data_IF_181742916340
#
_entry.id   IF_181742916340
#
_cell.length_a   1.000
_cell.length_b   1.000
_cell.length_c   1.000
_cell.angle_alpha   90.00
_cell.angle_beta   90.00
_cell.angle_gamma   90.00
#
_symmetry.space_group_name_H-M   'P 1'
#
loop_
_entity.id
_entity.type
_entity.pdbx_description
1 polymer ?
#
# COMPACT_ATOMS: atom_id res chain seq x y z
N UNK A 1 6.28 -38.91 3.86
CA UNK A 1 6.34 -39.39 5.04
C UNK A 1 6.18 -38.27 6.23
N UNK A 2 4.84 -37.61 7.14
CA UNK A 2 4.55 -36.72 7.50
C UNK A 2 4.26 -37.40 8.74
N UNK A 3 5.29 -36.82 10.21
CA UNK A 3 5.56 -36.94 11.47
C UNK A 3 5.92 -35.52 11.29
N UNK A 4 5.61 -34.82 12.38
CA UNK A 4 4.78 -35.26 13.69
C UNK A 4 4.49 -33.62 14.19
N UNK A 5 3.25 -33.78 15.08
CA UNK A 5 2.58 -32.74 15.64
C UNK A 5 3.25 -32.28 16.49
N UNK A 6 3.10 -30.94 17.15
CA UNK A 6 2.68 -30.15 18.30
C UNK A 6 3.84 -30.13 19.64
N UNK A 7 4.34 -28.67 19.86
CA UNK A 7 4.24 -28.27 20.94
C UNK A 7 3.65 -27.17 21.59
N UNK A 8 2.72 -26.77 22.69
CA UNK A 8 2.10 -25.78 22.76
C UNK A 8 2.89 -25.34 23.81
N UNK A 9 3.03 -24.42 23.79
CA UNK A 9 3.52 -23.56 25.22
C UNK A 9 2.50 -22.38 25.60
N UNK A 10 1.84 -22.99 26.55
CA UNK A 10 0.75 -21.95 27.06
C UNK A 10 1.89 -20.90 28.45
N UNK A 11 2.01 -19.48 28.17
CA UNK A 11 2.30 -19.14 29.20
C UNK A 11 1.56 -17.86 29.82
N UNK A 12 0.59 -18.32 30.91
CA UNK A 12 -0.27 -17.42 31.40
C UNK A 12 0.03 -16.68 32.68
N UNK A 13 0.20 -15.28 32.64
CA UNK A 13 -0.23 -14.88 33.86
C UNK A 13 0.34 -13.28 33.89
N UNK A 14 -0.20 -12.28 34.65
CA UNK A 14 -1.42 -11.77 34.95
C UNK A 14 -1.91 -10.44 35.23
N UNK A 15 -3.30 -10.29 34.46
CA UNK A 15 -3.29 -8.49 34.57
C UNK A 15 -3.61 -8.25 36.30
N UNK A 16 -2.65 -7.10 36.23
CA UNK A 16 -2.58 -6.56 37.87
C UNK A 16 -4.10 -5.28 37.32
N UNK A 17 -4.65 -5.77 38.09
CA UNK A 17 -5.38 -4.29 38.05
C UNK A 17 -5.37 -3.43 38.77
N UNK A 18 -5.75 -2.04 38.58
CA UNK A 18 -5.81 -0.92 39.51
C UNK A 18 -7.06 0.16 38.91
N UNK A 19 -8.14 -0.34 39.56
CA UNK A 19 -9.30 0.85 39.12
C UNK A 19 -9.06 1.57 40.19
N UNK A 20 -8.74 3.02 40.16
CA UNK A 20 -9.32 3.93 41.38
C UNK A 20 -10.25 4.65 40.73
N UNK A 21 -11.34 4.55 41.17
CA UNK A 21 -13.03 5.17 41.23
C UNK A 21 -13.26 6.19 43.20
N UNK A 22 -13.05 6.95 42.77
CA UNK A 22 -13.60 8.13 43.43
C UNK A 22 -14.58 8.94 43.26
N UNK A 23 -15.58 9.08 43.78
CA UNK A 23 -16.57 9.89 42.99
C UNK A 23 -16.46 11.57 43.25
N UNK A 24 -17.24 12.56 42.67
CA UNK A 24 -18.90 12.81 43.13
C UNK A 24 -18.92 13.99 42.50
N UNK A 25 -19.89 14.54 41.85
CA UNK A 25 -20.57 15.30 41.32
C UNK A 25 -20.50 16.79 40.77
N UNK A 26 -20.90 17.89 39.99
CA UNK A 26 -21.94 18.10 39.89
C UNK A 26 -22.62 19.09 38.65
N UNK A 27 -23.54 19.34 38.84
CA UNK A 27 -24.46 20.23 37.40
C UNK A 27 -24.56 21.79 37.12
N UNK A 28 -24.40 21.74 36.06
CA UNK A 28 -25.44 23.15 35.44
C UNK A 28 -24.64 24.51 35.28
N UNK A 29 -24.74 24.67 33.84
CA UNK A 29 -24.77 26.00 33.32
C UNK A 29 -24.44 27.16 32.85
N UNK A 30 -24.85 27.91 31.93
CA UNK A 30 -24.85 29.83 31.23
C UNK A 30 -23.52 30.04 31.47
N UNK A 31 -23.28 31.03 30.39
CA UNK A 31 -22.37 31.71 29.57
C UNK A 31 -22.17 33.12 30.16
N UNK A 32 -21.56 34.21 30.13
CA UNK A 32 -20.33 34.42 29.05
C UNK A 32 -19.60 35.74 29.00
N UNK A 33 -18.35 35.55 28.31
CA UNK A 33 -17.57 36.79 28.35
C UNK A 33 -16.60 37.07 27.39
N UNK A 34 -16.45 37.77 26.21
CA UNK A 34 -15.02 38.49 25.68
C UNK A 34 -13.83 38.06 25.07
N UNK A 35 -13.92 37.72 24.11
CA UNK A 35 -13.00 38.67 22.87
C UNK A 35 -11.69 38.83 22.93
N UNK A 36 -10.83 37.54 22.26
CA UNK A 36 -10.03 38.05 21.77
C UNK A 36 -9.04 37.02 21.13
N UNK A 37 -8.85 36.64 19.94
CA UNK A 37 -8.09 36.79 18.50
C UNK A 37 -6.55 35.38 18.79
N UNK A 38 -6.98 34.62 17.97
CA UNK A 38 -5.92 34.39 16.49
C UNK A 38 -6.04 32.46 16.47
N UNK A 39 -6.84 32.19 15.47
CA UNK A 39 -6.71 31.41 14.11
C UNK A 39 -6.30 30.29 15.06
N UNK A 40 -6.55 28.84 14.47
CA UNK A 40 -7.06 27.95 12.82
C UNK A 40 -5.78 26.85 12.87
N UNK A 41 -6.62 25.91 13.10
CA UNK A 41 -5.66 24.89 12.27
C UNK A 41 -5.98 23.00 13.33
N UNK A 42 -7.27 22.42 12.74
CA UNK A 42 -7.26 21.07 13.10
C UNK A 42 -8.55 20.86 12.17
N UNK A 43 -8.34 20.60 10.55
CA UNK A 43 -8.85 19.71 9.82
C UNK A 43 -9.32 18.30 10.20
N UNK A 44 -9.79 17.46 11.03
CA UNK A 44 -10.36 15.96 11.28
C UNK A 44 -11.18 16.02 9.54
N UNK A 45 -10.10 14.88 8.74
CA UNK A 45 -10.87 14.35 8.11
C UNK A 45 -10.32 12.76 7.89
N UNK A 46 -11.11 12.10 9.11
CA UNK A 46 -11.46 10.63 8.41
C UNK A 46 -12.34 10.29 7.46
N UNK A 47 -11.64 10.22 6.57
CA UNK A 47 -12.04 8.78 5.37
C UNK A 47 -11.34 8.14 5.26
N UNK A 48 -12.09 6.72 5.74
CA UNK A 48 -11.61 5.43 5.11
C UNK A 48 -12.39 5.21 4.35
N UNK A 49 -11.53 4.75 3.39
CA UNK A 49 -11.90 4.20 1.90
C UNK A 49 -11.87 3.14 2.08
N UNK A 50 -12.74 2.39 1.68
CA UNK A 50 -13.04 0.97 2.01
C UNK A 50 -12.76 0.21 0.40
N UNK A 51 -11.30 0.22 0.30
CA UNK A 51 -11.20 -0.59 -1.08
C UNK A 51 -11.44 -1.79 -0.89
N UNK A 52 -12.66 -2.57 -1.07
CA UNK A 52 -13.57 -3.45 -1.88
C UNK A 52 -12.58 -4.06 -2.71
N UNK A 53 -12.39 -5.15 -3.51
CA UNK A 53 -11.80 -5.68 -4.97
C UNK A 53 -12.51 -5.96 -5.64
N UNK A 54 -12.47 -5.17 -6.49
CA UNK A 54 -13.22 -5.30 -7.66
C UNK A 54 -12.60 -6.05 -8.85
N UNK A 55 -12.69 -7.33 -8.42
CA UNK A 55 -12.58 -7.97 -9.34
C UNK A 55 -13.44 -7.95 -11.16
N UNK A 56 -12.93 -7.15 -12.14
CA UNK A 56 -12.97 -7.31 -13.14
C UNK A 56 -12.03 -7.20 -14.20
N UNK A 57 -11.98 -8.96 -14.99
CA UNK A 57 -10.94 -9.41 -15.73
C UNK A 57 -11.15 -9.00 -17.26
N UNK A 58 -10.45 -7.97 -17.14
CA UNK A 58 -10.46 -7.77 -19.37
C UNK A 58 -9.00 -8.59 -19.08
N UNK A 59 -9.75 -9.50 -20.24
CA UNK A 59 -8.35 -10.75 -20.43
C UNK A 59 -8.42 -10.14 -21.70
N UNK A 60 -7.32 -9.31 -22.12
CA UNK A 60 -6.17 -8.87 -23.15
C UNK A 60 -5.05 -9.04 -22.98
N UNK A 61 -4.14 -10.36 -21.90
CA UNK A 61 -2.83 -10.64 -21.97
C UNK A 61 -2.35 -10.57 -23.68
N UNK A 62 -2.20 -10.02 -24.09
CA UNK A 62 -0.84 -9.64 -24.79
C UNK A 62 0.41 -9.85 -24.27
N UNK A 63 1.04 -11.45 -23.83
CA UNK A 63 2.14 -11.86 -23.56
C UNK A 63 3.23 -10.84 -24.84
N UNK A 64 3.63 -9.54 -24.55
CA UNK A 64 4.70 -8.96 -25.82
C UNK A 64 5.74 -9.08 -24.85
N UNK A 65 6.32 -9.88 -25.51
CA UNK A 65 8.07 -9.68 -25.30
C UNK A 65 8.74 -8.65 -26.09
N UNK A 66 8.48 -7.03 -25.56
CA UNK A 66 8.99 -6.14 -26.53
C UNK A 66 9.93 -4.85 -25.73
N UNK A 67 10.95 -5.90 -25.00
CA UNK A 67 11.94 -5.25 -24.22
C UNK A 67 12.35 -3.68 -24.55
N UNK A 68 12.61 -3.31 -25.72
CA UNK A 68 12.86 -2.07 -26.40
C UNK A 68 11.14 -0.62 -25.98
N UNK A 69 10.23 -1.57 -25.96
CA UNK A 69 8.61 -0.83 -25.16
C UNK A 69 9.11 -0.14 -24.01
N UNK A 70 9.74 -1.21 -22.80
CA UNK A 70 9.62 -0.95 -21.50
C UNK A 70 10.56 0.03 -21.00
N UNK A 71 11.73 -0.14 -21.59
CA UNK A 71 12.96 0.38 -21.33
C UNK A 71 13.16 2.16 -21.45
N UNK A 72 11.65 2.79 -21.95
CA UNK A 72 11.84 3.54 -22.84
C UNK A 72 10.64 3.88 -21.51
N UNK A 73 9.91 3.38 -20.67
CA UNK A 73 8.88 4.08 -19.62
C UNK A 73 9.97 4.70 -18.80
N UNK A 74 9.21 6.43 -18.14
CA UNK A 74 10.01 6.81 -17.01
C UNK A 74 10.08 6.16 -16.13
N UNK A 75 9.58 4.98 -15.62
CA UNK A 75 9.22 4.25 -14.37
C UNK A 75 10.21 3.09 -14.49
N UNK A 76 10.69 2.66 -15.35
CA UNK A 76 11.64 1.69 -15.77
C UNK A 76 13.00 1.42 -15.20
N UNK A 77 13.60 2.46 -14.91
CA UNK A 77 15.16 2.52 -14.28
C UNK A 77 14.74 2.32 -13.17
N UNK A 78 13.64 2.72 -12.51
CA UNK A 78 13.33 2.84 -10.68
C UNK A 78 12.55 1.41 -10.74
N UNK A 79 11.87 0.64 -11.40
CA UNK A 79 11.41 -0.71 -11.39
C UNK A 79 12.80 -1.44 -11.76
N UNK A 80 13.74 -1.45 -12.14
CA UNK A 80 15.16 -2.06 -12.30
C UNK A 80 15.78 -1.59 -10.85
N UNK A 81 15.89 -0.50 -10.49
CA UNK A 81 16.63 -0.44 -9.34
C UNK A 81 16.31 -1.20 -8.28
N UNK A 82 14.87 -1.35 -8.15
CA UNK A 82 14.19 -1.85 -6.92
C UNK A 82 14.33 -3.38 -6.57
N UNK A 83 14.09 -3.98 -7.86
CA UNK A 83 13.79 -5.22 -8.27
C UNK A 83 15.07 -6.36 -8.73
N UNK A 84 16.53 -5.41 -9.05
CA UNK A 84 17.51 -6.07 -9.94
C UNK A 84 17.29 -6.23 -11.29
N UNK A 85 18.15 -5.94 -11.95
CA UNK A 85 18.04 -6.60 -13.49
C UNK A 85 18.20 -7.91 -13.62
N UNK A 86 17.06 -8.91 -13.57
CA UNK A 86 17.49 -10.05 -14.04
C UNK A 86 16.66 -10.41 -15.26
N UNK A 87 16.49 -11.45 -15.69
CA UNK A 87 15.63 -12.21 -16.79
C UNK A 87 13.98 -12.08 -16.37
N UNK A 88 13.64 -10.75 -16.46
CA UNK A 88 12.42 -10.40 -15.66
C UNK A 88 11.34 -10.54 -17.26
N UNK A 89 10.09 -11.07 -16.92
CA UNK A 89 9.36 -10.77 -18.12
C UNK A 89 8.01 -9.89 -17.36
N UNK A 90 8.22 -8.59 -18.50
CA UNK A 90 7.29 -7.64 -18.03
C UNK A 90 5.75 -7.85 -19.26
N UNK A 91 4.56 -7.97 -18.08
CA UNK A 91 3.29 -7.97 -18.46
C UNK A 91 2.21 -6.65 -18.18
N UNK A 92 1.71 -5.98 -19.59
CA UNK A 92 0.86 -4.90 -19.48
C UNK A 92 -0.56 -5.13 -18.96
N UNK A 93 -0.70 -5.25 -17.87
CA UNK A 93 -2.29 -5.40 -17.38
C UNK A 93 -3.02 -3.90 -17.40
N UNK A 94 -2.29 -3.24 -17.56
CA UNK A 94 -3.35 -1.63 -17.74
C UNK A 94 -2.60 -0.94 -18.31
N UNK A 95 -3.40 0.36 -19.08
CA UNK A 95 -2.09 1.42 -19.61
C UNK A 95 -3.52 2.15 -20.10
N UNK A 96 -3.58 2.95 -19.37
CA UNK A 96 -4.43 4.69 -19.31
C UNK A 96 -3.85 5.83 -19.79
N UNK A 97 -4.47 6.76 -19.36
CA UNK A 97 -4.01 8.32 -19.43
C UNK A 97 -4.10 8.41 -17.76
N UNK A 98 -4.42 7.98 -17.18
CA UNK A 98 -4.39 8.15 -15.61
C UNK A 98 -2.84 7.33 -14.96
N UNK A 99 -3.21 5.72 -15.44
CA UNK A 99 -2.01 4.87 -14.96
C UNK A 99 -1.90 3.24 -15.95
N UNK A 100 -0.50 3.04 -15.09
CA UNK A 100 0.13 1.95 -15.82
C UNK A 100 0.32 1.26 -14.53
N UNK A 101 -0.17 -0.24 -15.15
CA UNK A 101 -0.08 -1.16 -14.41
C UNK A 101 0.42 -2.63 -14.91
N UNK A 102 1.94 -2.94 -14.38
CA UNK A 102 2.73 -4.00 -14.90
C UNK A 102 2.35 -5.11 -13.97
N UNK A 103 2.48 -6.12 -14.78
CA UNK A 103 2.65 -7.50 -13.78
C UNK A 103 4.04 -7.55 -14.40
N UNK A 104 5.20 -8.22 -13.48
CA UNK A 104 6.58 -8.93 -13.20
C UNK A 104 6.49 -10.17 -12.98
N UNK A 105 6.76 -10.90 -14.05
CA UNK A 105 7.12 -12.59 -14.03
C UNK A 105 8.73 -12.89 -13.77
N UNK A 106 8.91 -13.85 -13.27
CA UNK A 106 10.55 -14.29 -13.26
C UNK A 106 10.45 -15.22 -14.30
N UNK A 107 11.45 -16.12 -14.85
CA UNK A 107 12.23 -17.23 -16.07
C UNK A 107 11.34 -17.99 -15.85
N UNK A 108 10.58 -18.53 -14.72
CA UNK A 108 9.13 -19.61 -14.52
C UNK A 108 8.18 -19.10 -15.49
N UNK A 109 8.13 -17.54 -15.26
CA UNK A 109 6.37 -17.44 -15.62
C UNK A 109 5.67 -16.85 -14.17
N UNK A 110 6.34 -17.00 -12.85
CA UNK A 110 6.14 -16.73 -11.97
C UNK A 110 5.81 -15.22 -11.47
N UNK A 111 4.20 -14.49 -10.98
CA UNK A 111 4.24 -13.65 -10.61
C UNK A 111 5.02 -13.04 -9.41
N UNK A 112 6.10 -12.20 -9.61
CA UNK A 112 7.12 -11.85 -8.65
C UNK A 112 6.44 -10.35 -7.76
N UNK A 113 6.07 -9.83 -8.57
CA UNK A 113 6.04 -8.14 -8.58
C UNK A 113 4.71 -7.52 -9.37
N UNK A 114 4.26 -6.73 -8.84
CA UNK A 114 2.93 -5.66 -9.33
C UNK A 114 3.27 -4.18 -9.25
N UNK A 115 3.42 -3.42 -10.56
CA UNK A 115 3.56 -2.24 -10.19
C UNK A 115 2.30 -1.54 -10.78
N UNK A 116 2.15 -0.21 -10.01
CA UNK A 116 1.61 0.86 -10.60
C UNK A 116 2.14 2.41 -10.79
N UNK A 117 1.78 2.68 -11.87
CA UNK A 117 2.39 3.82 -12.08
C UNK A 117 1.41 4.99 -12.05
N UNK A 118 1.35 6.23 -11.45
CA UNK A 118 0.03 7.03 -11.43
C UNK A 118 0.90 8.37 -12.14
N UNK A 119 0.39 8.79 -13.73
CA UNK A 119 1.01 9.64 -14.29
C UNK A 119 0.98 10.78 -14.32
N UNK A 120 0.02 11.19 -14.06
CA UNK A 120 -0.38 12.65 -13.27
C UNK A 120 0.87 13.18 -12.45
N UNK A 121 1.11 12.15 -11.61
CA UNK A 121 1.98 12.59 -10.04
C UNK A 121 3.46 11.75 -10.05
N UNK A 122 3.87 11.53 -11.50
CA UNK A 122 4.56 10.32 -11.60
C UNK A 122 5.05 9.78 -10.30
N UNK A 123 3.61 9.01 -9.91
CA UNK A 123 4.13 8.40 -8.84
C UNK A 123 4.10 6.98 -9.10
N UNK A 124 5.06 6.07 -8.74
CA UNK A 124 5.43 4.30 -8.30
C UNK A 124 4.85 4.07 -7.66
N UNK A 125 4.68 3.02 -7.56
CA UNK A 125 4.07 1.69 -6.12
C UNK A 125 4.26 0.30 -6.67
N UNK A 126 5.39 0.06 -6.05
CA UNK A 126 5.81 -1.83 -6.61
C UNK A 126 5.76 -2.39 -5.15
N UNK A 127 4.77 -3.47 -5.35
CA UNK A 127 4.30 -4.81 -4.27
C UNK A 127 4.48 -6.00 -5.05
N UNK A 128 5.47 -6.79 -3.89
CA UNK A 128 5.62 -8.20 -3.48
C UNK A 128 4.69 -8.60 -4.12
N UNK A 129 4.06 -9.88 -5.07
CA UNK A 129 2.99 -10.57 -4.81
C UNK A 129 2.72 -11.41 -4.07
N UNK A 130 4.17 -12.22 -3.61
CA UNK A 130 4.27 -13.38 -2.96
C UNK A 130 4.80 -13.06 -1.36
N UNK A 131 3.42 -12.13 -0.62
CA UNK A 131 4.05 -11.99 0.66
C UNK A 131 5.07 -11.09 1.38
N UNK A 132 5.26 -10.62 0.28
CA UNK A 132 6.47 -9.06 0.65
C UNK A 132 5.86 -7.86 0.90
N UNK A 133 4.85 -7.49 0.37
CA UNK A 133 3.69 -5.98 0.40
C UNK A 133 4.27 -4.97 0.05
N UNK A 134 4.54 -4.06 0.31
CA UNK A 134 4.96 -2.74 -0.65
C UNK A 134 6.43 -2.51 -0.32
N UNK A 135 7.55 -2.85 -1.78
CA UNK A 135 8.72 -2.21 -1.70
C UNK A 135 9.24 -1.02 -1.55
N UNK A 136 8.33 -0.44 -2.73
CA UNK A 136 8.48 1.17 -3.32
C UNK A 136 6.95 1.46 -3.17
N UNK A 137 7.33 2.96 -2.43
CA UNK A 137 6.26 4.22 -3.17
C UNK A 137 6.45 5.29 -2.71
N UNK A 138 7.13 5.79 -3.86
CA UNK A 138 7.66 7.56 -4.55
C UNK A 138 7.27 8.52 -5.65
N UNK A 139 7.22 8.98 -5.54
CA UNK A 139 7.20 10.20 -6.42
C UNK A 139 8.76 10.18 -7.54
N UNK A 140 8.64 9.88 -9.08
CA UNK A 140 9.92 10.10 -9.75
C UNK A 140 10.10 11.52 -10.36
N UNK A 141 11.54 11.99 -10.21
CA UNK A 141 11.76 13.18 -10.02
C UNK A 141 12.04 13.53 -11.62
N UNK A 142 10.98 14.55 -12.30
CA UNK A 142 11.30 14.39 -14.03
C UNK A 142 12.42 15.50 -14.08
N UNK A 143 13.77 14.51 -14.90
CA UNK A 143 14.97 15.07 -14.66
C UNK A 143 14.91 16.14 -16.33
#
# INVERSE_FOLDING_TARGET
>A
MFKTFIAFIAAASMLTACNSNEAHKDNNESTPKNEEVLQTENIQEERQENEQPTEQAQNQSAESVNHEEWSSLPEYNKIIEQIGDKDNRFQTVTDNEGKRILLIKDENGEEQYKTIFIKNTSRLKIIKVNGGGQIFNGTLAQS
#
